data_IF_679566582838
#
_entry.id   IF_679566582838
#
_cell.length_a   1.000
_cell.length_b   1.000
_cell.length_c   1.000
_cell.angle_alpha   90.00
_cell.angle_beta   90.00
_cell.angle_gamma   90.00
#
_symmetry.space_group_name_H-M   'P 1'
#
loop_
_entity.id
_entity.type
_entity.pdbx_description
1 polymer ?
#
# COMPACT_ATOMS: atom_id res chain seq x y z
N UNK A 1 13.10 -3.38 -3.38
CA UNK A 1 13.39 -4.69 -4.46
C UNK A 1 11.79 -5.66 -3.78
N UNK A 2 11.01 -5.43 -4.60
CA UNK A 2 9.53 -5.95 -3.54
C UNK A 2 9.86 -7.48 -3.81
N UNK A 3 9.63 -8.04 -2.81
CA UNK A 3 9.41 -9.19 -2.58
C UNK A 3 7.95 -10.33 -3.07
N UNK A 4 8.73 -11.55 -3.54
CA UNK A 4 8.12 -12.19 -4.90
C UNK A 4 6.45 -12.51 -3.86
N UNK A 5 6.28 -12.10 -2.81
CA UNK A 5 5.17 -12.32 -2.42
C UNK A 5 4.45 -11.20 -1.79
N UNK A 6 3.76 -10.32 -2.88
CA UNK A 6 3.28 -9.13 -2.08
C UNK A 6 1.40 -9.52 -2.31
N UNK A 7 0.64 -8.42 -1.27
CA UNK A 7 -1.03 -9.02 -1.52
C UNK A 7 -1.43 -7.95 -2.90
N UNK A 8 -0.69 -7.19 -3.03
CA UNK A 8 -0.75 -6.38 -4.53
C UNK A 8 -0.56 -7.39 -5.82
N UNK A 9 0.00 -8.10 -5.90
CA UNK A 9 1.04 -9.10 -6.48
C UNK A 9 -0.28 -10.16 -6.56
N UNK A 10 -1.44 -11.03 -5.22
CA UNK A 10 -1.93 -11.67 -5.51
C UNK A 10 -3.15 -11.36 -6.21
N UNK A 11 -3.61 -10.05 -6.04
CA UNK A 11 -4.79 -9.00 -6.10
C UNK A 11 -4.64 -9.03 -7.65
N UNK A 12 -3.56 -8.62 -7.84
CA UNK A 12 -3.39 -7.67 -9.77
C UNK A 12 -2.57 -8.81 -10.14
N UNK A 13 -2.77 -10.23 -9.92
CA UNK A 13 -1.78 -11.07 -11.16
C UNK A 13 -2.53 -11.08 -12.49
N UNK A 14 -3.59 -10.69 -12.24
CA UNK A 14 -4.01 -10.65 -14.14
C UNK A 14 -4.18 -9.07 -14.26
N UNK A 15 -3.60 -8.62 -13.71
CA UNK A 15 -3.50 -6.84 -14.26
C UNK A 15 -3.27 -6.44 -15.86
N UNK A 16 -3.01 -7.07 -16.58
CA UNK A 16 -3.12 -6.70 -17.81
C UNK A 16 -4.78 -7.07 -18.77
N UNK A 17 -5.27 -8.17 -17.72
CA UNK A 17 -6.59 -8.35 -18.36
C UNK A 17 -7.41 -7.54 -17.92
N UNK A 18 -7.50 -7.24 -16.78
CA UNK A 18 -7.89 -5.77 -16.04
C UNK A 18 -7.78 -4.38 -16.90
N UNK A 19 -6.74 -4.13 -17.33
CA UNK A 19 -6.34 -2.84 -17.75
C UNK A 19 -6.90 -3.01 -19.00
N UNK A 20 -6.59 -3.84 -20.12
CA UNK A 20 -7.42 -4.29 -21.21
C UNK A 20 -8.98 -3.98 -21.35
N UNK A 21 -9.76 -4.18 -20.36
CA UNK A 21 -10.87 -4.00 -19.87
C UNK A 21 -11.56 -2.45 -19.92
N UNK A 22 -10.08 -1.61 -19.39
CA UNK A 22 -10.46 -0.05 -19.38
C UNK A 22 -10.72 0.53 -20.55
N UNK A 23 -11.59 1.82 -20.77
CA UNK A 23 -11.09 2.85 -21.63
C UNK A 23 -10.14 3.28 -21.91
N UNK A 24 -9.32 3.49 -20.96
CA UNK A 24 -8.37 4.29 -20.77
C UNK A 24 -7.15 3.99 -19.73
N UNK A 25 -6.69 3.02 -20.62
CA UNK A 25 -5.95 1.93 -19.30
C UNK A 25 -4.55 2.31 -18.61
N UNK A 26 -3.69 3.51 -18.86
CA UNK A 26 -3.09 4.14 -18.58
C UNK A 26 -4.01 5.33 -17.19
N UNK A 27 -4.77 5.68 -17.37
CA UNK A 27 -5.45 6.79 -16.86
C UNK A 27 -6.06 6.05 -15.68
N UNK A 28 -6.33 4.66 -15.48
CA UNK A 28 -7.02 3.40 -14.83
C UNK A 28 -5.38 2.88 -14.03
N UNK A 29 -4.56 2.61 -14.67
CA UNK A 29 -3.42 2.55 -13.79
C UNK A 29 -3.12 3.31 -12.98
N UNK A 30 -2.45 4.53 -13.18
CA UNK A 30 -2.11 5.62 -12.41
C UNK A 30 -3.00 6.09 -11.58
N UNK A 31 -4.68 6.46 -11.54
CA UNK A 31 -5.65 6.83 -10.86
C UNK A 31 -6.11 5.93 -10.02
N UNK A 32 -6.03 4.51 -10.01
CA UNK A 32 -6.96 3.50 -9.18
C UNK A 32 -5.63 2.34 -9.28
N UNK A 33 -5.09 1.59 -9.99
CA UNK A 33 -4.28 0.29 -9.54
C UNK A 33 -3.08 1.10 -8.68
N UNK A 34 -2.72 1.69 -9.19
CA UNK A 34 -1.35 1.90 -8.80
C UNK A 34 -1.22 2.51 -7.16
N UNK A 35 -1.99 3.75 -6.64
CA UNK A 35 -2.20 4.03 -5.58
C UNK A 35 -3.14 2.82 -4.41
N UNK A 36 -3.97 1.84 -4.91
CA UNK A 36 -4.20 0.43 -4.09
C UNK A 36 -3.21 -0.38 -3.75
N UNK A 37 -2.30 -0.68 -5.13
CA UNK A 37 -1.03 -1.16 -4.81
C UNK A 37 -0.36 -0.34 -3.57
N UNK A 38 -0.06 0.76 -3.88
CA UNK A 38 0.57 1.24 -2.76
C UNK A 38 -0.03 0.83 -1.60
N UNK A 39 -1.13 1.13 -1.50
CA UNK A 39 -2.31 0.98 0.18
C UNK A 39 -1.91 -0.63 0.53
N UNK A 40 -1.85 -1.06 -0.58
CA UNK A 40 -2.15 -3.23 0.33
C UNK A 40 -0.57 -3.02 0.59
N UNK A 41 0.84 -2.43 -0.03
CA UNK A 41 2.21 -2.60 -0.06
C UNK A 41 1.96 -1.71 1.60
N UNK A 42 1.89 -0.97 1.92
CA UNK A 42 1.38 -0.14 2.86
C UNK A 42 1.07 -0.70 4.05
N UNK A 43 -0.33 -1.61 3.95
CA UNK A 43 -0.91 -2.43 4.89
C UNK A 43 0.02 -3.65 5.69
N UNK A 44 0.55 -3.87 4.21
CA UNK A 44 1.75 -5.16 4.95
C UNK A 44 2.56 -4.91 5.77
N UNK A 45 3.44 -3.32 5.23
CA UNK A 45 4.25 -3.26 5.72
C UNK A 45 3.94 -2.13 7.53
N UNK A 46 2.35 -2.12 7.59
CA UNK A 46 1.96 -1.23 8.88
C UNK A 46 1.70 -2.44 9.98
N UNK A 47 1.15 -3.64 9.20
CA UNK A 47 0.61 -4.30 9.89
C UNK A 47 1.48 -5.19 10.75
N UNK A 48 3.12 -5.05 10.43
CA UNK A 48 4.08 -5.89 10.89
C UNK A 48 5.34 -5.53 12.28
N UNK A 49 5.18 -4.50 11.73
CA UNK A 49 5.34 -3.45 13.02
C UNK A 49 5.72 -1.62 12.87
N UNK A 50 5.38 -0.97 12.27
CA UNK A 50 5.25 0.29 11.73
C UNK A 50 4.13 0.85 12.82
N UNK A 51 3.35 0.72 13.44
CA UNK A 51 2.05 1.35 13.90
C UNK A 51 2.40 1.11 15.51
N UNK A 52 3.05 -0.01 15.81
CA UNK A 52 3.62 -0.41 17.28
C UNK A 52 4.49 0.89 17.77
N UNK A 53 5.65 1.20 16.39
CA UNK A 53 6.81 2.33 16.91
C UNK A 53 6.05 3.84 16.66
N UNK A 54 5.12 4.20 15.92
CA UNK A 54 4.22 4.96 15.80
C UNK A 54 3.29 5.66 16.88
N UNK A 55 3.12 4.23 17.64
CA UNK A 55 2.34 4.71 18.83
C UNK A 55 3.24 5.08 19.95
N UNK A 56 4.68 4.76 19.89
CA UNK A 56 5.18 5.33 21.26
C UNK A 56 6.03 6.46 20.69
N UNK A 57 6.39 6.45 19.40
CA UNK A 57 6.51 8.02 18.86
C UNK A 57 5.71 8.99 19.51
N UNK A 58 4.47 8.66 19.32
CA UNK A 58 3.53 9.66 19.58
C UNK A 58 3.03 9.34 20.99
N UNK A 59 3.34 8.88 21.82
CA UNK A 59 3.37 8.47 23.45
C UNK A 59 4.50 9.70 23.74
N UNK A 60 5.52 9.65 22.86
CA UNK A 60 6.95 10.62 23.71
C UNK A 60 6.25 11.99 23.80
N UNK A 61 6.29 12.19 22.28
CA UNK A 61 6.17 13.31 21.84
C UNK A 61 4.87 14.39 22.81
N UNK A 62 4.02 13.36 23.38
CA UNK A 62 2.89 14.12 24.17
C UNK A 62 3.22 14.14 25.45
N UNK A 63 4.38 13.29 25.97
CA UNK A 63 4.93 13.49 27.64
C UNK A 63 6.88 14.81 27.15
N UNK A 64 6.75 15.06 26.22
CA UNK A 64 7.62 16.39 25.79
C UNK A 64 7.41 17.14 25.90
N UNK A 65 5.94 17.49 25.34
CA UNK A 65 4.83 18.73 25.34
C UNK A 65 4.29 18.71 26.08
N UNK A 66 3.75 18.40 27.48
CA UNK A 66 3.36 18.43 28.63
C UNK A 66 4.53 19.41 29.64
#
# INVERSE_FOLDING_TARGET
>A
KPGLTSLAAIKYANEEAVLQQQQNPLHYNDTVLFPDKVKLNLDYYDRHTFFGDLKIIGQTFLILFK
#
